data_IF_163767119653
#
_entry.id   IF_163767119653
#
_cell.length_a   1.000
_cell.length_b   1.000
_cell.length_c   1.000
_cell.angle_alpha   90.00
_cell.angle_beta   90.00
_cell.angle_gamma   90.00
#
_symmetry.space_group_name_H-M   'P 1'
#
loop_
_entity.id
_entity.type
_entity.pdbx_description
1 polymer ?
#
# COMPACT_ATOMS: atom_id res chain seq x y z
N UNK A 1 28.82 19.68 -16.08
CA UNK A 1 29.41 18.85 -14.19
C UNK A 1 28.89 17.75 -15.16
N UNK A 2 30.13 16.60 -14.78
CA UNK A 2 30.26 15.27 -15.40
C UNK A 2 29.71 14.22 -14.78
N UNK A 3 28.65 13.76 -14.38
CA UNK A 3 27.89 12.64 -14.35
C UNK A 3 29.34 11.53 -13.99
N UNK A 4 29.82 10.99 -13.15
CA UNK A 4 30.01 9.92 -12.32
C UNK A 4 28.99 9.02 -12.75
N UNK A 5 29.50 8.32 -14.00
CA UNK A 5 29.20 6.56 -14.33
C UNK A 5 29.94 5.78 -13.30
N UNK A 6 29.17 5.42 -12.69
CA UNK A 6 29.55 3.80 -11.53
C UNK A 6 29.46 2.78 -12.50
N UNK A 7 30.67 2.42 -12.89
CA UNK A 7 31.05 1.77 -13.56
C UNK A 7 30.90 0.24 -12.62
N UNK A 8 29.63 -0.75 -12.73
CA UNK A 8 29.87 -1.74 -11.99
C UNK A 8 30.99 -2.80 -12.99
N UNK A 9 31.83 -3.02 -12.00
CA UNK A 9 32.71 -3.93 -12.38
C UNK A 9 32.11 -5.54 -13.02
N UNK A 10 32.77 -5.80 -14.54
CA UNK A 10 31.81 -7.21 -15.15
C UNK A 10 32.28 -8.74 -14.21
N UNK A 11 31.86 -9.20 -13.07
CA UNK A 11 32.50 -10.22 -12.54
C UNK A 11 31.91 -11.55 -13.60
N UNK A 12 33.73 -12.20 -13.54
CA UNK A 12 33.56 -13.23 -14.35
C UNK A 12 32.44 -14.34 -14.66
N UNK A 13 31.78 -15.02 -15.87
CA UNK A 13 30.70 -16.05 -15.73
C UNK A 13 31.28 -17.17 -15.20
N UNK A 14 30.80 -17.69 -14.25
CA UNK A 14 30.96 -18.66 -13.22
C UNK A 14 29.44 -19.80 -14.07
N UNK A 15 30.58 -20.15 -15.09
CA UNK A 15 29.39 -21.60 -15.32
C UNK A 15 28.51 -22.51 -14.42
N UNK A 16 27.65 -21.52 -13.84
CA UNK A 16 26.50 -21.84 -13.19
C UNK A 16 25.76 -23.18 -13.62
N UNK A 17 25.59 -24.36 -12.80
CA UNK A 17 24.52 -25.48 -13.20
C UNK A 17 23.40 -25.14 -13.71
N UNK A 18 23.06 -25.86 -14.78
CA UNK A 18 21.99 -25.69 -15.49
C UNK A 18 20.65 -25.39 -13.93
N UNK A 19 19.72 -24.40 -14.68
CA UNK A 19 19.14 -24.29 -13.91
C UNK A 19 17.86 -25.72 -13.66
N UNK A 20 17.25 -26.21 -12.72
CA UNK A 20 16.05 -26.83 -12.65
C UNK A 20 14.50 -26.68 -13.49
N UNK A 21 13.76 -27.60 -13.55
CA UNK A 21 12.56 -27.03 -14.34
C UNK A 21 11.63 -26.10 -13.93
N UNK A 22 11.88 -26.61 -12.32
CA UNK A 22 10.82 -25.38 -11.20
C UNK A 22 11.82 -23.94 -10.93
N UNK A 23 12.79 -23.70 -11.03
CA UNK A 23 13.42 -22.71 -11.42
C UNK A 23 13.20 -21.99 -12.57
N UNK A 24 13.11 -22.72 -13.79
CA UNK A 24 12.84 -22.35 -15.50
C UNK A 24 11.28 -21.96 -15.19
N UNK A 25 10.47 -22.63 -14.72
CA UNK A 25 8.95 -22.01 -14.44
C UNK A 25 8.68 -20.99 -13.67
N UNK A 26 9.09 -21.08 -12.60
CA UNK A 26 9.45 -19.32 -11.57
C UNK A 26 9.79 -18.63 -12.67
N UNK A 27 11.18 -18.21 -13.14
CA UNK A 27 11.46 -17.00 -14.24
C UNK A 27 10.57 -16.74 -15.19
N UNK A 28 9.66 -17.57 -15.73
CA UNK A 28 9.11 -17.42 -16.74
C UNK A 28 7.72 -16.88 -16.06
N UNK A 29 6.86 -17.26 -15.16
CA UNK A 29 5.96 -17.05 -15.08
C UNK A 29 5.88 -15.71 -14.26
N UNK A 30 7.21 -15.01 -13.61
CA UNK A 30 7.74 -13.80 -13.20
C UNK A 30 7.76 -12.88 -13.76
N UNK A 31 8.12 -13.66 -15.74
CA UNK A 31 8.41 -12.58 -16.42
C UNK A 31 6.79 -11.94 -17.13
N UNK A 32 6.19 -12.94 -16.92
CA UNK A 32 4.56 -12.76 -17.24
C UNK A 32 3.85 -12.15 -16.68
N UNK A 33 4.15 -12.10 -15.32
CA UNK A 33 3.71 -11.33 -14.39
C UNK A 33 3.98 -10.00 -14.71
N UNK A 34 5.41 -9.17 -14.91
CA UNK A 34 5.55 -8.31 -15.26
C UNK A 34 4.68 -7.62 -16.60
N UNK A 35 4.47 -8.15 -17.33
CA UNK A 35 3.54 -7.82 -18.91
C UNK A 35 2.14 -6.72 -18.01
N UNK A 36 1.67 -7.88 -16.37
CA UNK A 36 0.08 -7.63 -16.06
C UNK A 36 0.48 -6.55 -15.27
N UNK A 37 1.42 -6.39 -14.36
CA UNK A 37 1.48 -5.41 -13.09
C UNK A 37 2.92 -4.90 -13.40
N UNK A 38 2.76 -3.52 -12.73
CA UNK A 38 3.83 -2.66 -12.42
C UNK A 38 4.79 -2.81 -11.27
N UNK A 39 3.87 -3.46 -10.14
CA UNK A 39 4.51 -3.80 -9.01
C UNK A 39 4.14 -4.86 -7.92
N UNK A 40 5.03 -5.42 -7.64
CA UNK A 40 4.08 -6.74 -6.71
C UNK A 40 4.94 -6.97 -5.70
N UNK A 41 4.58 -7.15 -4.46
CA UNK A 41 5.49 -7.66 -3.20
C UNK A 41 6.57 -8.80 -3.30
N UNK A 42 7.21 -9.64 -2.94
CA UNK A 42 7.79 -11.02 -3.45
C UNK A 42 6.60 -12.01 -2.84
N UNK A 43 6.06 -11.73 -1.69
CA UNK A 43 4.43 -12.48 -1.33
C UNK A 43 3.60 -12.67 -2.38
N UNK A 44 3.10 -11.60 -2.65
CA UNK A 44 2.14 -11.56 -3.91
C UNK A 44 2.73 -12.32 -5.10
N UNK A 45 4.07 -12.27 -5.73
CA UNK A 45 4.62 -13.00 -6.27
C UNK A 45 4.69 -14.40 -6.32
N UNK A 46 4.41 -14.70 -5.18
CA UNK A 46 4.67 -16.36 -4.19
C UNK A 46 3.12 -16.79 -4.61
N UNK A 47 2.28 -15.92 -4.40
CA UNK A 47 1.12 -16.03 -4.11
C UNK A 47 0.23 -16.54 -5.54
N UNK A 48 0.77 -15.82 -6.41
CA UNK A 48 0.62 -15.76 -7.94
C UNK A 48 1.50 -17.21 -8.53
N UNK A 49 2.15 -17.66 -8.13
CA UNK A 49 2.47 -19.11 -8.58
C UNK A 49 2.00 -19.92 -7.84
N UNK A 50 1.77 -19.57 -6.44
CA UNK A 50 1.02 -20.92 -5.98
C UNK A 50 -0.22 -21.08 -6.89
N UNK A 51 -0.92 -20.07 -6.78
CA UNK A 51 -2.49 -19.88 -7.49
C UNK A 51 -2.41 -21.05 -9.48
N UNK A 52 -1.00 -20.51 -9.52
CA UNK A 52 -1.21 -21.10 -11.17
C UNK A 52 -0.20 -22.37 -11.20
N UNK A 53 0.09 -23.09 -9.77
CA UNK A 53 0.97 -24.20 -9.32
C UNK A 53 1.90 -24.67 -9.57
N UNK A 54 3.03 -23.27 -9.79
CA UNK A 54 4.02 -23.57 -10.05
C UNK A 54 5.13 -23.51 -8.88
N UNK A 55 4.26 -23.40 -7.67
CA UNK A 55 4.90 -23.87 -5.82
C UNK A 55 4.19 -24.12 -5.48
N UNK A 56 4.63 -25.10 -4.55
CA UNK A 56 3.25 -25.43 -3.12
C UNK A 56 3.09 -24.33 -2.61
N UNK A 57 2.39 -23.98 -1.71
CA UNK A 57 2.46 -23.57 -0.55
C UNK A 57 3.04 -24.24 0.89
N UNK A 58 4.41 -23.84 0.95
CA UNK A 58 5.25 -24.10 1.84
C UNK A 58 6.29 -23.19 1.85
N UNK A 59 6.87 -22.68 3.05
CA UNK A 59 7.97 -22.35 3.58
C UNK A 59 9.17 -22.18 2.34
N UNK A 60 8.90 -23.49 2.09
CA UNK A 60 10.26 -23.71 0.79
C UNK A 60 10.17 -23.68 -0.66
N UNK A 61 8.53 -23.90 -0.60
CA UNK A 61 8.21 -23.06 -2.01
C UNK A 61 8.31 -21.23 -1.75
N UNK A 62 8.23 -20.76 -0.66
CA UNK A 62 8.76 -19.20 -0.85
C UNK A 62 9.82 -19.13 -0.53
N UNK A 63 10.98 -19.40 -0.03
CA UNK A 63 12.64 -19.15 -0.17
C UNK A 63 12.74 -19.34 -1.79
N UNK A 64 12.24 -20.31 -2.43
CA UNK A 64 12.60 -20.78 -3.73
C UNK A 64 12.40 -19.49 -4.92
N UNK A 65 11.01 -18.79 -4.52
CA UNK A 65 10.86 -17.62 -5.32
C UNK A 65 11.39 -16.57 -5.23
N UNK A 66 11.45 -16.39 -3.54
CA UNK A 66 12.75 -15.49 -3.00
C UNK A 66 13.85 -15.53 -3.88
N UNK A 67 14.72 -16.70 -3.83
CA UNK A 67 15.90 -17.04 -4.44
C UNK A 67 16.09 -16.57 -6.16
N UNK A 68 14.94 -16.84 -6.71
CA UNK A 68 14.88 -16.77 -7.83
C UNK A 68 14.46 -15.32 -7.95
N UNK A 69 13.43 -14.94 -7.40
CA UNK A 69 13.38 -13.18 -8.28
C UNK A 69 14.94 -12.43 -7.70
N UNK A 70 15.34 -12.94 -6.51
CA UNK A 70 16.71 -11.93 -6.41
C UNK A 70 17.54 -12.38 -7.41
N UNK A 71 18.05 -13.64 -8.29
CA UNK A 71 18.79 -14.02 -8.79
C UNK A 71 18.65 -13.46 -10.11
N UNK A 72 17.48 -12.84 -10.87
CA UNK A 72 16.74 -12.32 -12.13
C UNK A 72 17.14 -10.90 -11.95
N UNK A 73 16.96 -10.23 -10.53
CA UNK A 73 17.32 -9.02 -10.17
C UNK A 73 18.98 -8.57 -10.47
N UNK A 74 19.60 -9.42 -9.97
CA UNK A 74 20.94 -9.92 -10.44
C UNK A 74 21.50 -9.89 -11.90
N UNK A 75 20.87 -10.68 -11.98
CA UNK A 75 21.03 -11.07 -13.70
C UNK A 75 20.58 -10.21 -14.61
N UNK A 76 20.22 -9.16 -14.58
CA UNK A 76 19.34 -8.00 -15.03
C UNK A 76 17.95 -8.51 -16.09
N UNK A 77 17.63 -9.65 -15.41
CA UNK A 77 16.21 -9.93 -16.13
C UNK A 77 15.02 -9.72 -15.53
N UNK A 78 14.77 -8.71 -14.17
CA UNK A 78 13.84 -8.14 -14.23
C UNK A 78 14.06 -7.09 -13.29
N UNK A 79 13.83 -6.11 -13.03
CA UNK A 79 13.70 -4.55 -13.09
C UNK A 79 13.94 -4.57 -10.82
N UNK A 80 14.87 -4.12 -10.69
CA UNK A 80 14.71 -3.89 -9.20
C UNK A 80 13.27 -2.81 -8.67
N UNK A 81 12.64 -2.04 -9.28
CA UNK A 81 11.57 -1.52 -9.35
C UNK A 81 10.44 -2.46 -8.88
N UNK A 82 10.49 -3.58 -9.80
CA UNK A 82 9.18 -4.25 -9.85
C UNK A 82 9.02 -4.60 -8.46
N UNK A 83 9.85 -5.43 -7.32
CA UNK A 83 9.35 -5.95 -6.36
C UNK A 83 9.57 -4.64 -5.20
N UNK A 84 8.58 -4.23 -4.75
CA UNK A 84 8.28 -3.38 -3.65
C UNK A 84 8.53 -3.77 -2.50
N UNK A 85 9.23 -2.90 -1.31
CA UNK A 85 9.65 -3.42 0.42
C UNK A 85 9.51 -2.25 1.15
N UNK A 86 8.01 -1.56 1.22
CA UNK A 86 7.51 -0.58 2.00
C UNK A 86 8.14 -0.92 3.54
N UNK A 87 8.94 -2.11 3.99
CA UNK A 87 8.83 -2.39 5.36
C UNK A 87 10.52 -1.36 5.53
N UNK A 88 11.37 -0.72 4.70
CA UNK A 88 12.94 -0.07 5.08
C UNK A 88 12.40 1.60 4.21
N UNK A 89 13.05 2.50 5.01
CA UNK A 89 13.24 3.37 4.61
C UNK A 89 14.42 4.28 4.98
N UNK A 90 14.32 5.36 4.31
CA UNK A 90 15.80 6.10 4.86
C UNK A 90 14.85 7.41 5.16
N UNK A 91 15.34 7.84 6.42
CA UNK A 91 15.09 9.46 6.45
C UNK A 91 16.18 10.33 6.86
N UNK A 92 15.69 11.18 5.68
CA UNK A 92 16.58 12.43 5.45
C UNK A 92 15.62 13.61 5.94
N UNK A 93 16.33 14.31 6.31
CA UNK A 93 16.03 16.08 6.61
C UNK A 93 16.02 16.96 4.85
N UNK A 94 14.47 17.53 4.60
CA UNK A 94 15.29 17.88 3.21
C UNK A 94 16.16 19.23 2.90
N UNK A 95 16.80 19.33 2.49
CA UNK A 95 17.62 20.23 2.21
C UNK A 95 18.12 20.58 0.80
N UNK A 96 17.89 22.12 0.53
CA UNK A 96 18.33 22.77 -0.88
C UNK A 96 19.75 23.32 -1.07
N UNK A 97 20.15 23.52 -2.12
CA UNK A 97 21.81 24.31 -2.10
C UNK A 97 21.41 25.52 -2.09
N UNK A 98 20.00 25.65 -2.64
CA UNK A 98 19.26 27.56 -2.96
C UNK A 98 18.22 27.56 -2.40
N UNK A 99 17.80 28.83 -2.45
CA UNK A 99 16.13 29.08 -2.00
C UNK A 99 15.58 29.13 -3.10
N UNK A 100 15.89 28.96 -4.51
CA UNK A 100 15.33 28.78 -5.90
C UNK A 100 14.84 27.60 -6.07
N UNK A 101 16.07 26.25 -5.72
CA UNK A 101 16.14 24.69 -5.96
C UNK A 101 14.22 24.22 -4.53
N UNK A 102 14.32 25.29 -3.53
CA UNK A 102 13.21 24.90 -2.54
C UNK A 102 12.32 25.66 -2.63
N UNK A 103 11.89 26.96 -3.89
CA UNK A 103 11.04 27.37 -4.09
C UNK A 103 10.29 25.85 -5.60
N UNK A 104 10.89 25.97 -5.90
CA UNK A 104 10.94 25.09 -7.35
C UNK A 104 10.45 23.62 -6.92
N UNK A 105 10.81 23.40 -5.94
CA UNK A 105 10.33 21.68 -5.26
C UNK A 105 9.22 21.99 -4.25
N UNK A 106 8.84 23.14 -3.96
CA UNK A 106 7.40 23.67 -3.64
C UNK A 106 6.41 23.92 -4.86
N UNK A 107 7.02 24.44 -5.57
CA UNK A 107 6.03 24.48 -6.74
C UNK A 107 5.38 23.08 -7.05
N UNK A 108 6.78 22.08 -7.19
CA UNK A 108 6.46 20.45 -8.07
C UNK A 108 5.70 19.99 -7.34
N UNK A 109 5.55 19.76 -5.75
CA UNK A 109 4.94 19.10 -4.94
C UNK A 109 3.60 19.64 -3.94
N UNK A 110 3.50 21.34 -4.84
CA UNK A 110 2.59 21.54 -4.36
C UNK A 110 0.70 20.92 -4.36
N UNK A 111 0.32 20.87 -3.31
CA UNK A 111 -0.50 20.23 -3.61
C UNK A 111 -2.02 20.80 -2.74
N UNK A 112 -3.35 21.13 -3.29
CA UNK A 112 -4.31 21.48 -2.40
C UNK A 112 -5.05 20.48 -2.06
N UNK A 113 -5.75 20.49 -0.67
CA UNK A 113 -6.02 19.58 -0.23
C UNK A 113 -7.55 19.44 -0.70
N UNK A 114 -7.80 18.48 -1.66
CA UNK A 114 -9.10 18.44 -2.42
C UNK A 114 -10.40 17.98 -1.59
N UNK A 115 -10.06 17.80 -0.53
CA UNK A 115 -11.35 17.01 0.27
C UNK A 115 -11.81 18.28 0.80
N UNK A 116 -11.69 19.86 1.07
CA UNK A 116 -12.12 20.54 2.14
C UNK A 116 -13.38 21.07 1.45
N UNK A 117 -13.66 20.91 0.48
CA UNK A 117 -15.33 20.73 -0.90
C UNK A 117 -16.21 19.49 -0.23
N UNK A 118 -15.43 18.23 -0.07
CA UNK A 118 -16.54 17.31 0.41
C UNK A 118 -16.69 17.52 1.76
N UNK A 119 -17.82 16.37 2.02
CA UNK A 119 -18.71 16.72 3.86
C UNK A 119 -17.72 15.29 4.54
N UNK A 120 -17.04 14.95 4.21
CA UNK A 120 -16.38 13.92 4.86
C UNK A 120 -14.79 13.97 4.77
N UNK A 121 -14.71 12.86 6.04
CA UNK A 121 -13.09 12.80 5.67
C UNK A 121 -12.70 10.93 5.50
N UNK A 122 -11.73 10.79 5.03
CA UNK A 122 -11.91 9.36 4.57
C UNK A 122 -10.44 8.83 5.26
N UNK A 123 -9.94 8.20 5.46
CA UNK A 123 -8.56 7.35 6.00
C UNK A 123 -8.19 5.65 5.14
N UNK A 124 -7.55 5.48 4.68
CA UNK A 124 -6.76 3.97 4.30
C UNK A 124 -6.13 3.58 5.30
N UNK A 125 -7.15 2.41 5.79
CA UNK A 125 -6.30 1.52 7.12
C UNK A 125 -5.22 0.29 6.69
N UNK A 126 -3.80 -0.04 6.87
CA UNK A 126 -3.26 -1.16 6.10
C UNK A 126 -3.04 -1.74 7.32
N UNK A 127 -2.75 -3.24 7.35
CA UNK A 127 -2.27 -4.05 8.08
C UNK A 127 -0.52 -4.10 7.98
N UNK A 128 -0.19 -4.19 6.98
CA UNK A 128 1.18 -4.33 6.02
C UNK A 128 1.65 -3.60 5.59
N UNK A 129 3.02 -3.31 6.44
CA UNK A 129 3.92 -2.37 5.69
C UNK A 129 4.00 -2.57 4.13
N UNK A 130 4.32 -3.93 3.86
CA UNK A 130 5.12 -4.67 2.68
C UNK A 130 3.91 -4.27 1.32
N UNK A 131 2.88 -3.86 1.87
CA UNK A 131 1.74 -3.10 0.59
C UNK A 131 1.55 -1.70 0.08
N UNK A 132 1.90 -1.09 1.45
CA UNK A 132 2.40 0.18 1.09
C UNK A 132 2.46 1.06 -0.18
N UNK A 133 3.36 0.67 -0.33
CA UNK A 133 4.02 1.16 -2.12
C UNK A 133 2.54 0.88 -3.08
N UNK A 134 2.59 -0.06 -2.85
CA UNK A 134 1.08 -0.88 -4.10
C UNK A 134 0.10 0.73 -3.45
N UNK A 135 -0.68 0.71 -1.87
CA UNK A 135 -1.56 1.12 -1.90
C UNK A 135 -1.49 3.22 -1.99
N UNK A 136 -0.39 3.31 -1.24
CA UNK A 136 0.00 4.34 -1.84
C UNK A 136 -0.45 4.95 -3.30
N UNK A 137 -0.23 4.61 -4.09
CA UNK A 137 -0.10 4.97 -5.57
C UNK A 137 -1.80 5.36 -5.36
N UNK A 138 -2.67 4.45 -4.70
CA UNK A 138 -4.01 5.24 -5.15
C UNK A 138 -4.81 6.11 -3.99
N UNK A 139 -4.13 6.44 -2.86
CA UNK A 139 -4.03 7.36 -1.55
C UNK A 139 -3.39 8.93 -1.93
N UNK A 140 -2.41 8.58 -2.42
CA UNK A 140 -2.08 9.67 -2.70
C UNK A 140 -2.33 10.52 -4.32
N UNK A 141 -3.01 9.48 -5.10
CA UNK A 141 -3.99 10.14 -6.49
C UNK A 141 -5.10 10.89 -6.01
N UNK A 142 -5.92 10.50 -4.85
CA UNK A 142 -7.04 10.95 -4.33
C UNK A 142 -6.83 11.69 -3.28
N UNK A 143 -5.49 12.31 -2.88
CA UNK A 143 -5.47 12.87 -1.41
C UNK A 143 -5.90 12.37 0.16
N UNK A 144 -5.64 11.15 -0.12
CA UNK A 144 -6.35 10.21 1.48
C UNK A 144 -5.30 9.85 2.04
N UNK A 145 -5.20 9.99 3.22
CA UNK A 145 -4.69 9.54 4.52
C UNK A 145 -4.08 7.98 4.51
N UNK A 146 -3.07 7.51 3.95
CA UNK A 146 -2.64 6.24 4.55
C UNK A 146 -2.61 5.77 6.03
N UNK A 147 -3.01 4.94 6.66
CA UNK A 147 -2.28 4.80 7.87
C UNK A 147 -1.91 3.12 8.11
N UNK A 148 -0.62 3.06 8.40
CA UNK A 148 0.16 1.66 8.67
C UNK A 148 0.01 1.18 9.95
N UNK A 149 -0.92 0.15 10.27
CA UNK A 149 -1.05 0.05 11.62
C UNK A 149 -0.41 -1.33 12.43
N UNK A 150 0.75 -2.21 11.34
CA UNK A 150 1.09 -3.60 11.59
C UNK A 150 1.19 -4.44 12.58
N UNK A 151 -0.18 -4.86 12.15
CA UNK A 151 -0.77 -5.45 13.28
C UNK A 151 -1.83 -4.95 14.00
N UNK A 152 -1.81 -5.34 15.72
CA UNK A 152 -2.60 -4.84 16.53
C UNK A 152 -2.14 -3.12 16.71
N UNK A 153 -3.60 -2.42 16.62
CA UNK A 153 -3.21 -1.10 16.54
C UNK A 153 -2.38 -1.16 18.01
N UNK A 154 -1.76 0.14 18.62
CA UNK A 154 -1.56 0.57 19.88
C UNK A 154 -2.29 1.55 20.17
N UNK A 155 -2.62 1.35 21.43
CA UNK A 155 -3.93 2.43 22.43
C UNK A 155 -3.77 3.97 21.88
N UNK A 156 -2.30 4.44 21.78
CA UNK A 156 -1.68 5.72 21.19
C UNK A 156 -1.82 5.94 19.91
N UNK A 157 -1.89 4.87 19.10
CA UNK A 157 -2.30 5.54 17.80
C UNK A 157 -4.04 5.77 17.23
N UNK A 158 -4.85 4.49 18.32
CA UNK A 158 -6.13 4.50 18.39
C UNK A 158 -6.86 6.07 18.53
N UNK A 159 -5.84 6.64 19.94
CA UNK A 159 -5.99 7.50 20.45
C UNK A 159 -5.94 9.34 19.59
N UNK A 160 -4.69 8.99 18.70
CA UNK A 160 -4.10 9.74 17.96
C UNK A 160 -5.47 9.77 16.59
N UNK A 161 -5.87 8.69 15.94
CA UNK A 161 -7.26 8.53 15.25
C UNK A 161 -8.10 9.32 15.62
N UNK A 162 -8.79 9.20 16.67
CA UNK A 162 -9.48 9.42 17.17
C UNK A 162 -10.05 11.31 17.75
N UNK A 163 -8.80 11.41 18.09
CA UNK A 163 -8.29 12.91 18.21
C UNK A 163 -8.66 13.37 16.73
N UNK A 164 -8.15 13.15 15.93
CA UNK A 164 -8.11 13.87 14.60
C UNK A 164 -9.56 13.86 14.00
N UNK A 165 -10.28 12.84 14.32
CA UNK A 165 -11.31 12.54 13.67
C UNK A 165 -12.15 13.62 14.68
N UNK A 166 -12.24 13.70 15.76
CA UNK A 166 -12.59 14.73 16.51
C UNK A 166 -12.62 16.60 16.65
N UNK A 167 -11.55 16.39 15.87
CA UNK A 167 -10.74 17.39 15.19
C UNK A 167 -11.53 18.18 14.08
N UNK A 168 -11.85 17.28 13.21
CA UNK A 168 -12.29 17.21 11.59
C UNK A 168 -14.00 17.73 12.07
N UNK A 169 -14.73 17.16 12.60
CA UNK A 169 -15.98 17.14 13.24
C UNK A 169 -16.15 18.34 14.06
N UNK A 170 -14.91 18.87 14.60
CA UNK A 170 -15.05 20.14 15.49
C UNK A 170 -15.13 21.12 14.81
N UNK A 171 -14.16 21.37 14.17
CA UNK A 171 -13.46 22.17 13.06
C UNK A 171 -14.24 22.77 11.81
N UNK A 172 -14.57 21.50 11.58
CA UNK A 172 -15.44 21.49 9.79
C UNK A 172 -16.91 20.59 9.88
N UNK A 173 -17.69 20.31 10.69
CA UNK A 173 -18.43 19.11 10.63
C UNK A 173 -18.31 17.95 9.97
N UNK A 174 -17.45 17.77 9.29
CA UNK A 174 -17.08 16.62 8.51
C UNK A 174 -16.93 15.40 9.30
N UNK A 175 -17.71 14.20 8.91
CA UNK A 175 -17.41 12.73 9.51
C UNK A 175 -16.14 11.73 9.12
N UNK A 176 -16.02 10.74 9.70
CA UNK A 176 -14.60 10.47 8.95
C UNK A 176 -15.08 9.17 8.54
N UNK A 177 -14.61 8.14 7.95
CA UNK A 177 -14.61 7.03 7.39
C UNK A 177 -13.44 6.34 7.09
N UNK A 178 -13.21 5.21 8.01
CA UNK A 178 -12.18 4.61 7.69
C UNK A 178 -12.77 2.79 7.29
N UNK A 179 -11.57 2.72 5.87
CA UNK A 179 -11.42 1.84 5.02
C UNK A 179 -10.23 1.18 5.60
N UNK A 180 -10.69 -0.15 6.05
CA UNK A 180 -9.59 -1.18 6.67
C UNK A 180 -9.38 -2.38 5.71
N UNK A 181 -8.04 -2.61 5.97
CA UNK A 181 -6.95 -3.99 4.91
C UNK A 181 -6.33 -4.42 5.90
N UNK A 182 -7.23 -5.54 6.32
CA UNK A 182 -6.64 -6.39 7.21
C UNK A 182 -6.56 -8.46 6.70
N UNK A 183 -5.53 -8.96 7.09
CA UNK A 183 -5.65 -10.36 6.89
C UNK A 183 -6.95 -10.52 7.53
N UNK A 184 -7.63 -12.06 6.41
CA UNK A 184 -8.69 -12.94 7.10
C UNK A 184 -7.99 -14.01 8.12
N UNK A 185 -7.75 -13.40 9.23
CA UNK A 185 -7.34 -14.47 10.30
C UNK A 185 -7.79 -14.45 11.78
N UNK A 186 -7.79 -15.06 12.83
CA UNK A 186 -8.06 -14.95 14.34
C UNK A 186 -7.82 -13.28 14.57
N UNK A 187 -6.23 -12.76 14.24
CA UNK A 187 -5.72 -11.74 14.29
C UNK A 187 -5.98 -10.46 13.80
N UNK A 188 -6.43 -10.29 12.79
CA UNK A 188 -6.67 -9.68 11.89
C UNK A 188 -8.07 -9.03 12.35
N UNK A 189 -8.85 -10.00 12.65
CA UNK A 189 -10.26 -9.60 12.89
C UNK A 189 -10.11 -9.46 14.23
N UNK A 190 -9.75 -9.73 15.49
CA UNK A 190 -9.00 -9.22 16.14
C UNK A 190 -9.25 -7.58 16.73
N UNK A 191 -8.25 -7.50 15.71
CA UNK A 191 -7.62 -6.10 15.59
C UNK A 191 -8.54 -4.75 15.02
N UNK A 192 -9.65 -5.56 14.00
CA UNK A 192 -10.83 -4.71 13.77
C UNK A 192 -11.48 -4.16 14.47
N UNK A 193 -12.18 -5.57 14.90
CA UNK A 193 -12.85 -5.21 16.60
C UNK A 193 -12.56 -4.72 17.39
N UNK A 194 -11.05 -4.41 17.50
CA UNK A 194 -10.76 -3.33 18.84
C UNK A 194 -10.63 -2.04 17.90
N UNK A 195 -10.56 -1.44 17.05
CA UNK A 195 -10.59 -0.68 16.35
C UNK A 195 -11.89 -0.09 16.53
N UNK A 196 -13.14 -0.72 15.95
CA UNK A 196 -14.27 -0.15 16.03
C UNK A 196 -14.88 -0.05 17.27
N UNK A 197 -14.27 -0.71 18.26
CA UNK A 197 -14.79 -0.55 19.98
C UNK A 197 -14.21 0.48 20.13
N UNK A 198 -12.84 0.64 20.20
CA UNK A 198 -12.21 1.71 20.91
C UNK A 198 -12.29 3.35 20.59
N UNK A 199 -12.20 3.49 19.05
CA UNK A 199 -12.30 4.62 18.50
C UNK A 199 -13.53 5.51 19.17
N UNK A 200 -15.19 4.66 19.27
CA UNK A 200 -15.51 6.16 19.51
C UNK A 200 -15.76 6.08 21.29
N UNK A 201 -15.12 4.74 22.15
CA UNK A 201 -14.66 5.11 23.15
C UNK A 201 -13.81 6.87 23.22
N UNK A 202 -12.97 6.89 22.44
CA UNK A 202 -11.79 7.96 22.50
C UNK A 202 -12.61 9.12 21.89
N UNK A 203 -13.73 9.04 21.43
CA UNK A 203 -14.04 10.33 20.65
C UNK A 203 -16.00 9.60 20.65
N UNK A 204 -16.44 10.24 21.74
CA UNK A 204 -17.41 9.51 22.09
C UNK A 204 -18.48 11.16 20.95
N UNK A 205 -19.70 10.50 20.36
CA UNK A 205 -20.51 11.68 19.93
C UNK A 205 -19.64 11.76 18.30
N UNK A 206 -18.30 11.52 18.07
CA UNK A 206 -18.36 11.86 17.08
C UNK A 206 -18.52 10.59 15.54
N UNK A 207 -19.46 11.58 14.52
CA UNK A 207 -19.35 10.51 13.18
C UNK A 207 -18.07 9.72 12.94
N UNK A 208 -17.88 8.85 13.09
CA UNK A 208 -16.93 7.66 12.88
C UNK A 208 -16.83 6.41 12.00
N UNK A 209 -17.47 6.10 10.46
CA UNK A 209 -17.57 5.10 10.27
C UNK A 209 -16.45 4.09 9.94
N UNK A 210 -16.28 2.57 10.52
CA UNK A 210 -14.93 2.12 10.23
C UNK A 210 -15.72 0.66 9.18
N UNK A 211 -15.17 0.82 8.29
CA UNK A 211 -15.39 -0.83 7.16
C UNK A 211 -14.25 -1.53 6.98
N UNK A 212 -14.17 -2.80 7.45
CA UNK A 212 -13.20 -3.59 6.94
C UNK A 212 -13.61 -3.68 5.46
N UNK A 213 -12.28 -3.70 4.74
CA UNK A 213 -12.59 -3.45 2.99
C UNK A 213 -12.10 -4.76 2.36
N UNK A 214 -11.37 -5.39 3.30
CA UNK A 214 -10.27 -6.70 2.59
C UNK A 214 -9.95 -7.30 3.91
N UNK A 215 -9.72 -8.51 3.54
CA UNK A 215 -10.02 -9.42 3.53
C UNK A 215 -11.21 -10.21 3.85
N UNK A 216 -12.41 -9.59 3.09
CA UNK A 216 -13.73 -10.52 3.28
C UNK A 216 -13.90 -11.75 3.00
N UNK A 217 -14.86 -12.49 3.70
CA UNK A 217 -15.30 -14.02 3.41
C UNK A 217 -16.07 -14.07 1.64
N UNK A 218 -16.77 -13.02 1.62
CA UNK A 218 -17.20 -13.03 -0.25
C UNK A 218 -15.49 -12.70 -1.20
N UNK A 219 -14.74 -11.83 -0.98
CA UNK A 219 -13.98 -12.18 -1.45
C UNK A 219 -13.07 -13.22 -1.69
N UNK A 220 -12.76 -14.16 -0.38
CA UNK A 220 -12.03 -15.52 -0.36
C UNK A 220 -12.93 -15.98 -1.83
N UNK A 221 -13.73 -16.25 -2.08
CA UNK A 221 -14.84 -17.17 -2.31
C UNK A 221 -14.84 -16.37 -3.59
N UNK A 222 -15.37 -15.53 -3.95
CA UNK A 222 -15.21 -15.11 -5.43
C UNK A 222 -14.38 -14.82 -6.10
N UNK A 223 -13.10 -14.11 -5.84
CA UNK A 223 -11.86 -14.35 -6.22
C UNK A 223 -10.99 -15.70 -5.83
N UNK A 224 -11.63 -16.79 -5.52
CA UNK A 224 -10.40 -18.05 -4.82
C UNK A 224 -9.28 -18.06 -4.10
N UNK A 225 -9.11 -17.24 -3.56
CA UNK A 225 -7.73 -16.32 -2.81
C UNK A 225 -7.62 -17.83 -2.09
N UNK A 226 -6.07 -18.25 -2.00
CA UNK A 226 -5.45 -18.87 -1.65
C UNK A 226 -5.26 -19.22 -0.11
N UNK A 227 -6.00 -19.83 0.00
CA UNK A 227 -6.18 -19.90 1.79
C UNK A 227 -5.19 -21.30 2.58
N UNK A 228 -5.09 -21.08 4.31
CA UNK A 228 -4.33 -21.90 4.64
C UNK A 228 -5.26 -22.44 6.44
N UNK A 229 -4.85 -22.87 6.86
CA UNK A 229 -5.16 -23.33 8.36
C UNK A 229 -4.92 -22.41 9.27
N UNK A 230 -5.84 -21.87 9.91
CA UNK A 230 -5.52 -20.78 10.73
C UNK A 230 -4.99 -21.28 12.04
N UNK A 231 -3.53 -20.08 12.47
CA UNK A 231 -2.31 -20.63 13.63
C UNK A 231 -3.14 -20.87 14.86
N UNK A 232 -2.58 -22.29 15.06
CA UNK A 232 -3.41 -22.91 16.46
C UNK A 232 -2.98 -21.77 17.61
N UNK A 233 -1.90 -21.13 17.83
CA UNK A 233 -0.98 -20.41 18.55
C UNK A 233 -1.74 -19.13 18.93
N UNK A 234 -2.83 -18.87 17.93
CA UNK A 234 -3.48 -17.27 18.53
C UNK A 234 -4.42 -17.85 19.39
N UNK A 235 -4.42 -17.25 20.83
CA UNK A 235 -5.56 -17.59 21.20
C UNK A 235 -6.98 -17.33 20.97
N UNK A 236 -7.23 -16.62 20.07
CA UNK A 236 -8.67 -17.13 18.95
C UNK A 236 -8.91 -17.85 18.42
N UNK A 237 -7.64 -18.76 18.06
CA UNK A 237 -8.26 -19.51 17.36
C UNK A 237 -9.49 -20.47 16.79
N UNK A 238 -9.69 -20.93 18.02
CA UNK A 238 -11.15 -21.59 18.42
C UNK A 238 -12.31 -20.64 18.17
N UNK A 239 -11.87 -19.83 17.70
CA UNK A 239 -13.16 -18.69 17.86
C UNK A 239 -13.64 -18.47 16.27
N UNK A 240 -12.11 -18.33 15.12
CA UNK A 240 -12.34 -18.42 14.11
C UNK A 240 -12.56 -19.70 12.98
N UNK A 241 -13.76 -19.80 12.20
CA UNK A 241 -14.21 -21.29 12.07
C UNK A 241 -13.42 -21.32 10.77
N UNK A 242 -12.61 -20.29 9.92
CA UNK A 242 -12.37 -19.97 9.08
C UNK A 242 -10.47 -20.38 8.56
N UNK A 243 -10.43 -20.59 6.61
CA UNK A 243 -9.14 -21.00 6.67
C UNK A 243 -8.71 -19.76 6.57
N UNK A 244 -7.57 -19.13 7.17
CA UNK A 244 -6.48 -18.08 6.88
C UNK A 244 -6.38 -17.38 5.78
N UNK A 245 -6.35 -16.22 4.99
CA UNK A 245 -6.29 -15.65 4.00
C UNK A 245 -5.16 -14.40 4.52
N UNK A 246 -4.01 -13.88 3.59
CA UNK A 246 -3.12 -13.03 3.79
C UNK A 246 -3.55 -11.79 2.60
N UNK A 247 -3.58 -10.84 3.35
CA UNK A 247 -4.19 -9.86 2.24
C UNK A 247 -2.70 -9.87 1.24
N UNK A 248 -1.53 -10.01 1.26
CA UNK A 248 -0.76 -10.51 0.18
C UNK A 248 -1.38 -11.57 -1.37
N UNK A 249 -2.52 -12.16 -0.85
CA UNK A 249 -3.21 -12.95 -1.61
C UNK A 249 -4.15 -12.53 -2.59
N UNK A 250 -4.40 -11.01 -2.17
CA UNK A 250 -5.12 -9.80 -3.58
C UNK A 250 -4.46 -9.66 -4.48
N UNK A 251 -4.71 -9.76 -5.25
CA UNK A 251 -3.71 -9.47 -6.83
C UNK A 251 -3.37 -7.53 -6.75
N UNK A 252 -2.85 -7.45 -7.16
CA UNK A 252 -2.20 -5.79 -7.22
C UNK A 252 -3.88 -5.01 -7.70
N UNK A 253 -4.23 -5.60 -8.86
CA UNK A 253 -5.25 -4.78 -9.82
C UNK A 253 -6.52 -4.68 -8.58
N UNK A 254 -7.04 -5.59 -7.92
CA UNK A 254 -7.82 -6.32 -6.92
C UNK A 254 -7.68 -5.48 -5.60
N UNK A 255 -6.71 -5.06 -5.42
CA UNK A 255 -6.20 -4.70 -4.15
C UNK A 255 -6.19 -2.67 -4.51
N UNK A 256 -6.23 -2.43 -5.74
CA UNK A 256 -6.06 -0.89 -5.96
C UNK A 256 -7.49 -0.66 -6.11
N UNK A 257 -8.33 -1.20 -6.79
CA UNK A 257 -9.56 -1.45 -6.89
C UNK A 257 -10.63 -1.17 -6.04
N UNK A 258 -10.23 -2.01 -4.95
CA UNK A 258 -10.97 -2.34 -3.87
C UNK A 258 -10.58 -0.49 -2.91
N UNK A 259 -9.66 -0.06 -2.70
CA UNK A 259 -9.08 1.22 -2.31
C UNK A 259 -9.86 2.20 -2.84
N UNK A 260 -10.24 2.03 -4.60
CA UNK A 260 -9.94 3.08 -4.80
C UNK A 260 -11.82 3.15 -5.59
N UNK A 261 -12.70 2.26 -5.53
CA UNK A 261 -13.83 1.76 -5.30
C UNK A 261 -14.37 3.03 -3.91
N UNK A 262 -13.53 2.54 -2.88
CA UNK A 262 -13.91 2.75 -1.62
C UNK A 262 -13.80 4.59 -1.22
N UNK A 263 -13.14 4.70 -1.75
CA UNK A 263 -12.77 6.65 -2.32
C UNK A 263 -13.70 7.22 -2.92
N UNK A 264 -13.75 6.55 -4.17
CA UNK A 264 -14.92 7.23 -5.11
C UNK A 264 -16.37 7.18 -4.97
N UNK A 265 -16.73 6.39 -3.64
CA UNK A 265 -18.42 6.44 -3.58
C UNK A 265 -18.94 7.60 -2.47
N UNK A 266 -17.60 8.44 -2.04
CA UNK A 266 -17.51 9.23 -1.59
C UNK A 266 -17.14 10.95 -2.10
N UNK A 267 -16.86 10.74 -3.90
CA UNK A 267 -16.20 12.05 -4.39
C UNK A 267 -17.50 12.75 -4.95
N UNK A 268 -17.57 13.89 -4.80
CA UNK A 268 -18.73 14.69 -5.52
C UNK A 268 -18.25 15.10 -6.84
N UNK A 269 -18.28 14.71 -7.99
CA UNK A 269 -17.35 14.85 -9.27
C UNK A 269 -17.23 16.36 -9.73
N UNK A 270 -18.28 17.35 -9.80
CA UNK A 270 -18.14 18.97 -9.62
C UNK A 270 -17.36 19.84 -9.06
N UNK A 271 -17.77 19.39 -7.61
CA UNK A 271 -16.57 19.94 -6.63
C UNK A 271 -15.28 19.68 -6.54
N UNK A 272 -14.94 18.14 -6.94
CA UNK A 272 -13.38 17.80 -7.31
C UNK A 272 -12.51 18.07 -8.45
N UNK A 273 -13.01 18.63 -9.87
CA UNK A 273 -12.54 18.93 -10.65
C UNK A 273 -12.56 20.20 -10.56
N UNK A 274 -13.53 21.25 -9.74
CA UNK A 274 -13.16 22.44 -9.99
C UNK A 274 -11.76 22.98 -8.67
N UNK A 275 -11.79 21.86 -7.73
CA UNK A 275 -11.03 22.06 -7.11
C UNK A 275 -9.50 21.68 -7.47
N UNK A 276 -9.06 20.35 -8.36
CA UNK A 276 -8.29 20.13 -9.07
C UNK A 276 -8.32 20.98 -10.31
N UNK A 277 -8.75 22.25 -10.49
CA UNK A 277 -8.77 23.16 -11.70
C UNK A 277 -7.99 24.63 -10.97
N UNK A 278 -8.39 24.51 -9.58
CA UNK A 278 -7.47 25.52 -8.84
C UNK A 278 -6.27 25.42 -8.74
N UNK A 279 -6.15 23.66 -7.90
CA UNK A 279 -4.53 23.48 -7.83
C UNK A 279 -3.83 23.73 -8.93
N UNK A 280 -4.38 23.35 -9.93
CA UNK A 280 -3.57 23.52 -11.54
C UNK A 280 -3.31 25.18 -11.09
N UNK A 281 -4.07 25.68 -11.25
CA UNK A 281 -4.24 27.59 -11.19
C UNK A 281 -2.92 27.80 -10.57
N UNK A 282 -3.07 27.24 -9.22
CA UNK A 282 -2.29 27.86 -8.08
C UNK A 282 -1.12 26.83 -7.56
N UNK A 283 -0.62 26.12 -8.53
CA UNK A 283 0.63 25.64 -9.23
C UNK A 283 1.27 26.59 -10.36
N UNK A 284 0.43 27.01 -11.01
CA UNK A 284 1.11 27.87 -12.30
C UNK A 284 1.50 29.13 -11.54
N UNK A 285 0.88 29.60 -10.78
CA UNK A 285 1.28 30.82 -9.89
C UNK A 285 2.39 31.10 -9.10
N UNK A 286 2.43 29.75 -8.13
CA UNK A 286 3.63 29.62 -7.82
C UNK A 286 5.01 28.90 -8.83
N UNK A 287 5.32 28.24 -10.15
CA UNK A 287 5.93 28.40 -11.34
C UNK A 287 6.57 29.71 -11.38
N UNK A 288 5.68 30.71 -11.62
CA UNK A 288 5.59 31.88 -11.68
C UNK A 288 6.57 33.06 -10.90
N UNK A 289 6.36 32.71 -9.28
CA UNK A 289 6.59 33.19 -9.22
C UNK A 289 8.51 32.87 -8.40
N UNK A 290 8.59 31.30 -9.14
CA UNK A 290 10.20 31.06 -9.14
C UNK A 290 11.10 31.61 -10.37
N UNK A 291 10.18 31.50 -11.44
CA UNK A 291 10.51 32.31 -12.52
C UNK A 291 11.07 33.92 -12.46
N UNK A 292 10.48 34.70 -11.69
CA UNK A 292 10.55 36.03 -10.70
C UNK A 292 11.79 36.16 -10.00
N UNK A 293 12.04 34.76 -9.32
CA UNK A 293 12.86 35.00 -7.99
C UNK A 293 14.40 34.38 -8.69
N UNK A 294 14.37 33.77 -9.84
CA UNK A 294 16.07 33.11 -10.69
C UNK A 294 16.32 34.76 -11.17
#
# INVERSE_FOLDING_TARGET
>A
MSALAISCPSTSKARGRPLGATALAIRSAVHDLTDTYERMTVRQVFYALEVAEIVEKTEAGYRQVQAQVLRMRREGLLSWEFITDGTRWQRKPESFDTVEDAMTMMARTYRRDLWQAQDMRIEVWLEKDALADIVTGVTDEWDVSLMVSRGQSSATFLWRAAMAAQAAWTQMGVATFIYALYDRDAGGRRAARTIERELPEHAPGVPVTFTLLGVTDEQVEDWQLPSRPGKQSDPEAGKFDGRAVELDAIPPDKLIGLVEDAIMQHVDPRSWAIEQSIEHEEREVLYELVRQAA
#
